data_IF_696967781482
#
_entry.id   IF_696967781482
#
_cell.length_a   1.000
_cell.length_b   1.000
_cell.length_c   1.000
_cell.angle_alpha   90.00
_cell.angle_beta   90.00
_cell.angle_gamma   90.00
#
_symmetry.space_group_name_H-M   'P 1'
#
loop_
_entity.id
_entity.type
_entity.pdbx_description
1 polymer ?
#
# COMPACT_ATOMS: atom_id res chain seq x y z
N UNK A 1 4.13 3.89 -21.30
CA UNK A 1 2.41 3.00 -20.84
C UNK A 1 2.81 2.92 -19.35
N UNK A 2 4.06 3.01 -18.68
CA UNK A 2 4.55 2.46 -17.43
C UNK A 2 4.73 3.89 -16.20
N UNK A 3 4.73 4.64 -16.45
CA UNK A 3 4.99 6.21 -15.80
C UNK A 3 4.52 6.42 -14.92
N UNK A 4 2.96 6.29 -14.88
CA UNK A 4 2.28 6.20 -13.86
C UNK A 4 2.38 5.25 -12.37
N UNK A 5 2.35 3.88 -12.97
CA UNK A 5 2.68 2.82 -12.17
C UNK A 5 4.20 2.65 -11.72
N UNK A 6 4.89 3.24 -12.35
CA UNK A 6 6.27 3.71 -11.56
C UNK A 6 6.24 4.84 -10.49
N UNK A 7 5.51 5.78 -10.89
CA UNK A 7 5.66 6.99 -10.00
C UNK A 7 4.54 6.93 -8.47
N UNK A 8 3.59 5.50 -8.99
CA UNK A 8 2.86 5.18 -7.72
C UNK A 8 4.00 4.21 -6.79
N UNK A 9 4.75 2.78 -7.40
CA UNK A 9 5.59 2.34 -6.69
C UNK A 9 6.88 2.85 -6.01
N UNK A 10 7.36 4.04 -6.52
CA UNK A 10 8.01 4.97 -5.93
C UNK A 10 7.48 5.86 -4.85
N UNK A 11 6.16 6.32 -4.78
CA UNK A 11 5.45 7.18 -3.35
C UNK A 11 5.27 6.19 -2.46
N UNK A 12 4.98 4.66 -2.91
CA UNK A 12 4.98 3.60 -1.86
C UNK A 12 6.78 3.27 -1.59
N UNK A 13 7.24 4.00 -1.76
CA UNK A 13 8.61 3.31 -0.78
C UNK A 13 9.31 2.13 -1.83
N UNK A 14 8.32 2.18 -2.44
CA UNK A 14 9.27 0.57 -3.39
C UNK A 14 10.13 0.91 -4.46
N UNK A 15 11.27 0.89 -4.23
CA UNK A 15 12.74 0.58 -5.37
C UNK A 15 13.32 -0.72 -5.24
N UNK A 16 13.65 -0.73 -7.06
CA UNK A 16 14.01 -2.32 -7.62
C UNK A 16 15.62 -2.10 -6.81
N UNK A 17 15.40 -3.35 -6.84
CA UNK A 17 17.08 -4.19 -6.40
C UNK A 17 17.05 -5.09 -7.06
N UNK A 18 17.28 -4.95 -8.48
CA UNK A 18 18.02 -5.81 -9.58
C UNK A 18 17.77 -5.68 -11.02
N UNK A 19 17.52 -6.69 -12.42
CA UNK A 19 17.30 -6.69 -13.60
C UNK A 19 15.61 -6.63 -13.48
N UNK A 20 15.12 -5.49 -14.11
CA UNK A 20 13.62 -5.40 -13.59
C UNK A 20 12.62 -6.70 -14.42
N UNK A 21 13.38 -6.95 -15.18
CA UNK A 21 12.61 -7.96 -16.29
C UNK A 21 13.19 -9.39 -16.11
N UNK A 22 13.44 -10.49 -15.88
CA UNK A 22 13.58 -11.74 -16.08
C UNK A 22 12.01 -12.25 -16.95
N UNK A 23 12.26 -13.11 -17.53
CA UNK A 23 11.08 -13.74 -18.09
C UNK A 23 10.36 -14.80 -17.23
N UNK A 24 9.06 -14.79 -16.81
CA UNK A 24 8.46 -15.63 -16.04
C UNK A 24 8.80 -16.64 -16.03
N UNK A 25 9.70 -17.91 -15.69
CA UNK A 25 9.23 -19.58 -16.34
C UNK A 25 8.35 -19.95 -15.67
N UNK A 26 7.51 -21.31 -15.76
CA UNK A 26 6.59 -21.98 -15.59
C UNK A 26 7.10 -23.09 -14.01
N UNK A 27 6.63 -23.21 -13.40
CA UNK A 27 7.52 -24.13 -12.13
C UNK A 27 7.97 -25.51 -12.77
N UNK A 28 8.01 -25.96 -13.97
CA UNK A 28 8.49 -27.09 -14.64
C UNK A 28 9.80 -26.29 -15.42
N UNK A 29 9.57 -25.22 -16.29
CA UNK A 29 10.77 -24.74 -16.95
C UNK A 29 11.83 -24.29 -15.73
N UNK A 30 11.26 -23.33 -14.46
CA UNK A 30 12.00 -22.91 -13.92
C UNK A 30 13.06 -24.20 -12.98
N UNK A 31 12.38 -25.63 -12.55
CA UNK A 31 13.41 -26.59 -11.87
C UNK A 31 14.29 -27.07 -12.93
N UNK A 32 14.50 -26.87 -14.52
CA UNK A 32 15.05 -27.18 -15.35
C UNK A 32 16.58 -26.68 -15.56
N UNK A 33 16.76 -25.51 -14.72
CA UNK A 33 17.59 -24.30 -14.63
C UNK A 33 19.01 -24.64 -16.12
N UNK A 34 17.90 -24.86 -17.23
CA UNK A 34 18.38 -25.01 -19.09
C UNK A 34 18.69 -23.58 -19.34
N UNK A 35 18.32 -22.93 -19.21
CA UNK A 35 17.67 -21.70 -20.16
C UNK A 35 18.72 -20.60 -19.09
N UNK A 36 19.70 -19.80 -19.88
CA UNK A 36 20.04 -18.53 -19.14
C UNK A 36 19.41 -17.95 -20.45
N UNK A 37 18.93 -16.74 -19.91
CA UNK A 37 18.63 -15.33 -20.93
C UNK A 37 18.87 -15.66 -22.57
N UNK A 38 17.64 -14.82 -22.81
CA UNK A 38 17.16 -13.86 -23.67
C UNK A 38 17.81 -14.77 -25.52
N UNK A 39 16.99 -15.80 -25.78
CA UNK A 39 16.49 -16.01 -27.13
C UNK A 39 14.84 -16.23 -27.40
N UNK A 40 14.43 -16.02 -27.93
CA UNK A 40 13.33 -16.27 -28.87
C UNK A 40 13.43 -17.44 -29.82
N UNK A 41 13.64 -18.76 -29.38
CA UNK A 41 13.78 -19.54 -30.47
C UNK A 41 12.34 -20.41 -30.57
N UNK A 42 12.27 -21.18 -31.84
CA UNK A 42 10.73 -21.40 -32.15
C UNK A 42 10.44 -23.19 -31.08
N UNK A 43 11.14 -23.89 -30.28
CA UNK A 43 11.03 -24.05 -29.00
C UNK A 43 10.94 -23.60 -27.52
N UNK A 44 10.17 -22.29 -27.33
CA UNK A 44 9.61 -22.08 -26.37
C UNK A 44 8.29 -22.63 -25.59
N UNK A 45 8.36 -23.09 -24.28
CA UNK A 45 7.19 -23.60 -23.61
C UNK A 45 6.03 -23.01 -23.81
N UNK A 46 4.59 -23.28 -24.02
CA UNK A 46 3.44 -22.34 -24.60
C UNK A 46 2.96 -21.38 -23.15
N UNK A 47 3.39 -22.49 -22.06
CA UNK A 47 2.90 -22.02 -20.87
C UNK A 47 4.05 -20.16 -20.49
N UNK A 48 5.42 -21.00 -20.39
CA UNK A 48 5.75 -19.57 -20.39
C UNK A 48 5.63 -18.54 -21.25
N UNK A 49 5.14 -18.49 -22.91
CA UNK A 49 5.24 -17.44 -23.83
C UNK A 49 3.87 -16.94 -23.12
N UNK A 50 2.57 -17.99 -22.58
CA UNK A 50 1.76 -17.22 -22.18
C UNK A 50 1.80 -16.47 -20.86
N UNK A 51 2.43 -16.69 -20.13
CA UNK A 51 3.04 -15.58 -19.31
C UNK A 51 3.59 -14.36 -19.14
N UNK A 52 3.87 -14.07 -20.63
CA UNK A 52 4.38 -12.63 -21.20
C UNK A 52 3.72 -12.37 -22.04
N UNK A 53 1.95 -12.65 -22.19
CA UNK A 53 1.12 -11.97 -22.52
C UNK A 53 0.94 -10.65 -22.07
N UNK A 54 0.34 -9.69 -23.44
CA UNK A 54 -0.22 -8.34 -22.05
C UNK A 54 -1.86 -8.86 -21.95
N UNK A 55 -2.22 -7.52 -21.91
CA UNK A 55 -3.52 -7.45 -21.13
C UNK A 55 -4.42 -7.78 -22.70
N UNK A 56 -3.71 -7.87 -23.87
CA UNK A 56 -4.49 -8.53 -25.66
C UNK A 56 -3.95 -9.68 -25.67
N UNK A 57 -3.49 -10.62 -24.99
CA UNK A 57 -2.83 -11.96 -25.05
C UNK A 57 -1.36 -11.67 -26.24
N UNK A 58 -1.18 -10.53 -26.40
CA UNK A 58 0.50 -10.99 -27.15
C UNK A 58 0.90 -11.09 -26.76
N UNK A 59 2.39 -11.68 -26.63
CA UNK A 59 4.01 -11.44 -26.06
C UNK A 59 4.93 -10.36 -26.24
N UNK A 60 4.86 -9.94 -24.88
CA UNK A 60 5.33 -8.76 -25.08
C UNK A 60 6.77 -8.79 -24.07
N UNK A 61 7.63 -8.72 -24.68
CA UNK A 61 9.05 -8.29 -23.84
C UNK A 61 9.25 -6.53 -22.88
N UNK A 62 8.72 -6.91 -22.07
CA UNK A 62 8.98 -5.34 -21.07
C UNK A 62 10.43 -5.30 -20.80
N UNK A 63 10.78 -3.97 -21.33
CA UNK A 63 11.94 -3.58 -21.15
C UNK A 63 12.20 -2.57 -19.64
N UNK A 64 13.49 -2.58 -19.13
CA UNK A 64 13.58 -1.44 -17.97
C UNK A 64 13.21 0.05 -18.33
N UNK A 65 12.98 0.23 -19.83
CA UNK A 65 12.86 1.73 -20.15
C UNK A 65 11.35 1.60 -20.35
N UNK A 66 10.70 0.83 -21.03
CA UNK A 66 9.51 0.47 -20.96
C UNK A 66 8.43 0.75 -19.10
N UNK A 67 9.29 0.27 -18.25
CA UNK A 67 9.34 0.53 -17.00
C UNK A 67 9.43 1.82 -16.68
N UNK A 68 9.79 2.65 -17.27
CA UNK A 68 10.16 4.01 -17.01
C UNK A 68 11.61 4.00 -16.06
N UNK A 69 12.07 3.31 -16.00
CA UNK A 69 13.75 3.35 -15.59
C UNK A 69 14.72 4.52 -15.72
N UNK A 70 13.79 5.42 -15.36
CA UNK A 70 15.34 6.55 -15.39
C UNK A 70 16.78 6.79 -14.48
N UNK A 71 17.15 7.64 -14.23
CA UNK A 71 18.52 7.66 -13.64
C UNK A 71 18.46 7.13 -12.25
N UNK A 72 17.25 7.66 -11.26
CA UNK A 72 16.89 7.40 -10.42
C UNK A 72 16.46 5.78 -9.73
N UNK A 73 15.96 4.89 -10.82
CA UNK A 73 16.11 3.28 -10.63
C UNK A 73 17.20 1.94 -11.07
N UNK A 74 18.54 2.53 -10.55
CA UNK A 74 19.72 2.07 -10.81
C UNK A 74 19.61 0.68 -9.69
N UNK A 75 20.25 -0.42 -10.57
CA UNK A 75 20.72 -1.13 -9.37
C UNK A 75 21.31 -0.83 -8.26
N UNK A 76 20.75 -1.26 -6.84
CA UNK A 76 21.00 -0.49 -5.80
C UNK A 76 20.01 0.71 -4.93
N UNK A 77 18.41 1.03 -5.82
CA UNK A 77 17.66 1.72 -5.63
C UNK A 77 16.83 1.16 -4.48
N UNK A 78 16.88 -0.80 -4.28
CA UNK A 78 16.35 -0.94 -2.97
C UNK A 78 16.78 -1.06 -1.58
N UNK A 79 18.22 -0.60 -2.08
CA UNK A 79 18.61 0.04 -0.10
C UNK A 79 17.81 1.40 -0.40
N UNK A 80 17.95 2.28 -1.40
CA UNK A 80 16.69 3.72 -0.68
C UNK A 80 15.39 3.06 -0.57
N UNK A 81 15.29 2.11 -1.23
CA UNK A 81 13.49 1.87 -0.56
C UNK A 81 13.76 1.10 1.13
N UNK A 82 14.27 0.39 1.37
CA UNK A 82 14.61 -0.29 2.72
C UNK A 82 14.90 0.72 3.82
N UNK A 83 15.90 1.95 3.52
CA UNK A 83 16.22 3.00 4.23
C UNK A 83 14.80 4.21 4.13
N UNK A 84 14.07 4.06 3.12
CA UNK A 84 13.13 5.05 3.19
C UNK A 84 11.80 4.66 4.03
N UNK A 85 11.78 3.31 3.86
CA UNK A 85 10.64 2.61 4.68
C UNK A 85 10.84 2.44 6.10
N UNK A 86 12.25 2.30 6.36
CA UNK A 86 12.69 2.27 7.77
C UNK A 86 12.70 3.59 8.53
N UNK A 87 13.12 4.71 7.86
CA UNK A 87 12.92 6.04 8.37
C UNK A 87 11.47 6.49 8.89
N UNK A 88 10.58 6.20 7.97
CA UNK A 88 8.83 6.16 8.00
C UNK A 88 8.42 5.34 9.19
N UNK A 89 9.01 4.40 9.38
CA UNK A 89 8.55 3.11 10.45
C UNK A 89 9.18 4.41 12.06
N UNK A 90 10.76 4.47 11.87
CA UNK A 90 11.29 4.82 12.93
C UNK A 90 10.75 6.68 13.50
N UNK A 91 10.36 7.30 12.59
CA UNK A 91 9.02 8.32 13.01
C UNK A 91 8.27 7.67 13.67
N UNK A 92 7.28 6.80 12.73
CA UNK A 92 6.38 6.23 13.52
C UNK A 92 6.21 5.87 15.06
N UNK A 93 7.22 5.26 14.81
CA UNK A 93 7.80 4.46 16.42
C UNK A 93 7.79 5.40 17.50
N UNK A 94 8.71 6.77 16.79
CA UNK A 94 9.15 7.65 17.77
C UNK A 94 7.98 8.75 18.33
N UNK A 95 6.65 9.11 16.79
CA UNK A 95 5.86 10.15 17.75
C UNK A 95 4.94 8.73 18.56
N UNK A 96 4.56 8.00 18.30
CA UNK A 96 4.28 6.34 19.23
C UNK A 96 4.77 6.49 20.61
N UNK A 97 6.03 6.67 21.16
CA UNK A 97 6.81 6.79 21.84
C UNK A 97 6.62 7.95 22.75
N UNK A 98 6.66 9.32 22.15
CA UNK A 98 6.53 10.72 22.70
C UNK A 98 4.92 10.97 23.29
N UNK A 99 4.20 10.06 22.61
CA UNK A 99 2.29 10.26 22.92
C UNK A 99 2.42 9.65 23.88
N UNK A 100 2.77 8.26 24.50
CA UNK A 100 2.72 7.33 25.43
C UNK A 100 3.66 8.19 26.60
N UNK A 101 4.40 8.79 26.35
CA UNK A 101 5.28 9.42 27.44
C UNK A 101 4.61 11.10 27.84
N UNK A 102 4.21 11.27 27.11
CA UNK A 102 3.66 12.47 27.39
C UNK A 102 2.09 12.17 28.33
N UNK A 103 1.41 11.47 27.74
CA UNK A 103 0.07 10.60 28.35
C UNK A 103 0.76 10.47 29.73
N UNK A 104 1.55 10.03 30.21
CA UNK A 104 2.22 9.74 31.64
C UNK A 104 2.20 11.10 32.52
N UNK A 105 2.56 12.16 31.55
CA UNK A 105 2.70 13.56 32.16
C UNK A 105 1.49 14.44 31.71
N UNK A 106 0.48 14.15 31.09
CA UNK A 106 -0.43 15.25 30.82
C UNK A 106 -1.78 14.61 31.56
N UNK A 107 -2.50 15.17 31.99
CA UNK A 107 -4.28 14.52 32.52
C UNK A 107 -5.12 14.36 31.23
N UNK A 108 -4.65 14.15 30.26
CA UNK A 108 -5.09 13.31 29.02
C UNK A 108 -6.12 12.01 29.37
N UNK A 109 -7.51 11.77 28.27
CA UNK A 109 -8.39 10.65 28.48
C UNK A 109 -7.20 9.33 27.99
N UNK A 110 -7.18 8.48 28.39
CA UNK A 110 -6.41 7.20 27.87
C UNK A 110 -6.98 7.07 27.05
N UNK A 111 -8.77 6.91 26.70
CA UNK A 111 -9.26 6.09 25.65
C UNK A 111 -9.19 7.20 24.73
N UNK A 112 -8.94 8.54 24.41
CA UNK A 112 -8.57 9.74 23.18
C UNK A 112 -6.90 9.28 22.50
N UNK A 113 -6.23 8.82 23.67
CA UNK A 113 -4.69 8.31 23.19
C UNK A 113 -4.81 7.08 22.67
N UNK A 114 -5.17 6.57 22.95
CA UNK A 114 -5.18 4.59 22.13
C UNK A 114 -5.99 5.04 20.82
N UNK A 115 -7.67 6.06 21.11
CA UNK A 115 -7.46 6.52 19.20
C UNK A 115 -6.92 6.47 18.66
N UNK A 116 -5.80 7.26 18.66
CA UNK A 116 -5.38 8.29 17.85
C UNK A 116 -3.55 7.89 17.78
N UNK A 117 -3.47 7.11 18.27
CA UNK A 117 -2.23 5.99 18.08
C UNK A 117 -3.03 5.08 17.39
N UNK A 118 -4.19 3.94 17.19
CA UNK A 118 -4.87 3.38 16.63
C UNK A 118 -5.00 4.32 15.37
N UNK A 119 -5.25 5.28 15.06
CA UNK A 119 -5.37 6.10 13.55
C UNK A 119 -4.25 6.21 13.04
N UNK A 120 -3.01 6.29 13.89
CA UNK A 120 -2.11 6.15 13.18
C UNK A 120 -1.19 5.46 12.87
N UNK A 121 -1.28 4.03 13.57
CA UNK A 121 -1.18 3.14 12.86
C UNK A 121 -1.99 2.26 11.69
N UNK A 122 -3.60 2.90 11.40
CA UNK A 122 -4.03 2.45 10.49
C UNK A 122 -3.43 2.82 9.08
N UNK A 123 -2.78 4.29 9.29
CA UNK A 123 -1.99 4.68 8.16
C UNK A 123 -0.70 4.32 7.41
N UNK A 124 0.04 3.28 9.04
CA UNK A 124 1.15 3.10 8.77
C UNK A 124 1.37 1.66 8.13
N UNK A 125 0.33 0.86 8.42
CA UNK A 125 -0.12 -0.80 7.82
C UNK A 125 0.49 -0.82 6.33
N UNK A 126 0.07 0.35 5.48
CA UNK A 126 0.33 0.35 4.03
C UNK A 126 2.22 0.52 3.95
N UNK A 127 2.84 1.26 4.26
CA UNK A 127 4.07 1.12 4.65
C UNK A 127 4.95 0.12 5.19
N UNK A 128 4.40 -0.25 6.13
CA UNK A 128 4.88 -1.57 7.09
C UNK A 128 4.90 -2.93 5.75
N UNK A 129 3.59 -3.31 5.57
CA UNK A 129 3.66 -4.32 4.77
C UNK A 129 4.39 -4.19 3.41
N UNK A 130 4.61 -3.24 3.07
CA UNK A 130 5.88 -2.78 1.89
C UNK A 130 6.97 -2.83 2.70
N UNK A 131 7.49 -3.07 4.01
CA UNK A 131 8.83 -2.91 4.24
C UNK A 131 8.72 -4.51 4.53
N UNK A 132 8.28 -5.16 5.07
CA UNK A 132 7.83 -7.07 5.51
C UNK A 132 8.76 -7.60 4.03
N UNK A 133 7.82 -6.93 3.14
CA UNK A 133 7.99 -7.57 1.40
C UNK A 133 9.80 -7.14 0.86
N UNK A 134 9.98 -5.88 1.30
CA UNK A 134 11.20 -5.76 0.74
C UNK A 134 12.37 -6.43 1.64
N UNK A 135 12.25 -6.79 3.53
CA UNK A 135 13.11 -7.35 3.68
C UNK A 135 12.70 -9.15 3.23
N UNK A 136 11.54 -9.06 2.89
CA UNK A 136 11.47 -10.75 2.72
C UNK A 136 12.13 -10.69 1.42
N UNK A 137 12.06 -10.10 0.44
CA UNK A 137 12.77 -10.39 -0.77
C UNK A 137 14.62 -10.29 -1.00
N UNK A 138 14.72 -9.32 0.52
CA UNK A 138 16.29 -9.40 0.08
C UNK A 138 17.09 -10.64 1.40
N UNK A 139 16.08 -11.20 2.43
CA UNK A 139 16.13 -11.52 3.10
C UNK A 139 15.02 -12.63 3.40
N UNK A 140 14.91 -14.06 2.21
CA UNK A 140 13.87 -14.70 2.46
C UNK A 140 13.46 -16.41 3.72
N UNK A 141 14.76 -16.20 4.34
CA UNK A 141 15.03 -16.70 5.61
C UNK A 141 14.15 -16.22 6.65
N UNK A 142 14.22 -14.78 7.03
CA UNK A 142 13.78 -14.26 7.81
C UNK A 142 11.99 -13.84 8.27
N UNK A 143 11.31 -14.16 7.23
CA UNK A 143 9.86 -14.17 7.02
C UNK A 143 9.56 -15.36 6.80
N UNK A 144 8.30 -16.00 7.03
CA UNK A 144 7.54 -16.99 6.78
C UNK A 144 6.07 -16.46 6.16
N UNK A 145 5.94 -16.44 4.98
CA UNK A 145 4.52 -16.48 4.54
C UNK A 145 4.80 -15.85 2.57
N UNK A 146 3.85 -16.68 1.96
CA UNK A 146 3.83 -16.66 0.55
C UNK A 146 3.34 -14.77 0.11
N UNK A 147 2.22 -14.57 0.83
CA UNK A 147 1.85 -13.20 1.20
C UNK A 147 2.49 -11.68 0.57
N UNK A 148 3.79 -12.17 1.39
CA UNK A 148 5.21 -10.91 0.90
C UNK A 148 5.61 -10.92 -0.67
N UNK A 149 5.57 -11.63 -1.20
CA UNK A 149 5.64 -11.81 -2.20
C UNK A 149 4.73 -11.16 -3.54
N UNK A 150 3.43 -10.88 -2.51
CA UNK A 150 2.34 -9.73 -3.35
C UNK A 150 3.13 -8.78 -3.67
N UNK A 151 3.68 -7.58 -3.04
CA UNK A 151 4.31 -6.52 -2.95
C UNK A 151 5.23 -6.59 -3.56
N UNK A 152 6.39 -7.47 -4.08
CA UNK A 152 7.60 -7.94 -4.43
C UNK A 152 7.83 -7.05 -5.60
N UNK A 153 8.29 -5.69 -6.29
CA UNK A 153 8.41 -5.11 -7.41
C UNK A 153 8.39 -6.14 -8.65
N UNK A 154 9.01 -7.38 -8.91
CA UNK A 154 9.34 -7.92 -10.11
C UNK A 154 7.49 -8.62 -9.88
N UNK A 155 6.75 -8.84 -9.15
CA UNK A 155 5.61 -9.41 -9.32
C UNK A 155 4.50 -8.16 -9.63
N UNK A 156 4.71 -7.15 -8.81
CA UNK A 156 3.89 -6.09 -9.44
C UNK A 156 3.81 -5.66 -10.73
N UNK A 157 5.74 -5.42 -11.16
CA UNK A 157 5.43 -5.11 -12.25
C UNK A 157 5.10 -6.03 -13.66
N UNK A 158 5.28 -7.72 -13.13
CA UNK A 158 4.51 -8.47 -14.49
C UNK A 158 3.08 -8.47 -13.80
N UNK A 159 2.54 -8.30 -13.24
CA UNK A 159 1.19 -8.17 -13.10
C UNK A 159 0.79 -6.91 -14.24
N UNK A 160 1.28 -5.81 -13.98
CA UNK A 160 0.77 -4.69 -14.18
C UNK A 160 0.79 -4.88 -15.94
N UNK A 161 1.40 -5.81 -16.53
CA UNK A 161 1.25 -6.21 -18.10
C UNK A 161 0.13 -6.14 -18.02
N UNK A 162 -1.40 -6.85 -17.59
CA UNK A 162 -1.95 -7.43 -17.40
C UNK A 162 -3.41 -6.17 -17.47
N UNK A 163 -3.05 -5.26 -17.31
CA UNK A 163 -3.71 -3.75 -16.70
C UNK A 163 -3.18 -2.74 -18.49
N UNK A 164 -5.02 -2.60 -18.56
CA UNK A 164 -5.21 -1.71 -19.58
C UNK A 164 -4.73 -0.18 -18.70
N UNK A 165 -3.96 0.38 -18.40
CA UNK A 165 -3.61 2.03 -17.98
C UNK A 165 -4.76 2.92 -18.50
N UNK A 166 -4.56 2.91 -19.59
CA UNK A 166 -5.33 4.35 -20.08
C UNK A 166 -6.92 4.15 -19.87
N UNK A 167 -7.41 3.17 -19.17
CA UNK A 167 -9.38 3.48 -18.78
C UNK A 167 -8.73 2.95 -16.90
N UNK A 168 -7.82 2.73 -16.74
CA UNK A 168 -7.76 2.58 -15.10
C UNK A 168 -7.10 3.79 -14.63
N UNK A 169 -6.49 4.51 -15.09
CA UNK A 169 -5.96 5.80 -14.65
C UNK A 169 -7.13 6.92 -13.58
N UNK A 170 -8.61 6.98 -14.42
CA UNK A 170 -8.89 7.56 -13.83
C UNK A 170 -9.77 7.40 -12.16
N UNK A 171 -9.38 5.93 -12.06
CA UNK A 171 -9.57 5.36 -10.29
C UNK A 171 -8.28 5.67 -9.74
N UNK A 172 -7.13 6.07 -10.22
CA UNK A 172 -5.63 6.61 -9.66
C UNK A 172 -6.20 7.98 -8.84
N UNK A 173 -6.71 8.56 -9.72
CA UNK A 173 -7.08 10.20 -10.15
C UNK A 173 -8.05 10.31 -8.57
N UNK A 174 -9.26 9.41 -8.62
CA UNK A 174 -10.49 9.49 -7.50
C UNK A 174 -9.49 9.15 -6.14
N UNK A 175 -8.59 7.97 -6.32
CA UNK A 175 -8.09 7.67 -4.81
C UNK A 175 -6.62 8.52 -4.73
N UNK A 176 -6.48 9.47 -5.40
CA UNK A 176 -5.20 10.07 -5.09
C UNK A 176 -5.94 11.66 -4.26
N UNK A 177 -6.88 12.36 -5.10
CA UNK A 177 -8.05 13.15 -5.02
C UNK A 177 -8.55 13.41 -3.30
N UNK A 178 -9.11 11.96 -2.99
CA UNK A 178 -9.62 11.72 -2.11
C UNK A 178 -8.59 11.33 -0.78
N UNK A 179 -7.46 10.96 -1.16
CA UNK A 179 -6.63 11.14 -0.08
C UNK A 179 -6.20 12.29 0.19
N UNK A 180 -5.93 13.38 -0.37
CA UNK A 180 -5.39 14.43 -0.61
C UNK A 180 -6.92 15.43 0.12
N UNK A 181 -8.11 14.94 -0.26
CA UNK A 181 -9.05 15.94 0.52
C UNK A 181 -9.19 15.61 2.35
N UNK A 182 -8.89 14.26 2.13
CA UNK A 182 -8.96 13.56 3.97
C UNK A 182 -7.76 14.52 4.51
N UNK A 183 -6.50 14.43 3.70
CA UNK A 183 -5.43 14.91 4.49
C UNK A 183 -5.48 16.04 4.69
N UNK A 184 -5.92 17.09 3.95
CA UNK A 184 -6.68 18.30 4.40
C UNK A 184 -7.03 18.59 5.32
N UNK A 185 -8.35 17.88 5.71
CA UNK A 185 -9.25 18.11 6.88
C UNK A 185 -8.15 17.77 7.98
N UNK A 186 -7.48 16.82 8.07
CA UNK A 186 -7.00 16.36 8.85
C UNK A 186 -5.50 17.03 9.36
N UNK A 187 -5.04 17.98 8.14
CA UNK A 187 -4.18 19.34 8.84
C UNK A 187 -4.63 20.24 9.09
N UNK A 188 -5.88 20.54 8.48
CA UNK A 188 -6.78 21.61 9.39
C UNK A 188 -6.82 21.06 11.07
N UNK A 189 -7.04 20.58 11.07
CA UNK A 189 -7.21 19.35 12.62
C UNK A 189 -6.63 19.77 12.94
N UNK A 190 -5.30 19.69 13.16
CA UNK A 190 -3.50 19.92 13.84
C UNK A 190 -3.71 21.66 14.02
N UNK A 191 -3.95 22.20 12.91
CA UNK A 191 -3.45 23.80 13.03
C UNK A 191 -4.69 24.18 13.36
N UNK A 192 -6.05 23.97 13.47
CA UNK A 192 -7.01 24.73 14.10
C UNK A 192 -7.45 25.43 14.98
N UNK A 193 -6.61 24.37 16.27
CA UNK A 193 -6.27 25.10 17.62
C UNK A 193 -5.49 26.09 17.98
N UNK A 194 -4.34 26.79 17.03
CA UNK A 194 -3.72 27.86 16.84
C UNK A 194 -4.54 28.74 16.90
N UNK A 195 -5.65 28.82 15.87
CA UNK A 195 -6.12 30.04 15.20
C UNK A 195 -7.47 30.25 15.87
N UNK A 196 -8.28 29.14 16.15
CA UNK A 196 -9.77 29.06 16.98
C UNK A 196 -9.53 27.84 17.42
N UNK A 197 -9.53 27.84 18.34
CA UNK A 197 -9.87 27.07 19.63
C UNK A 197 -11.51 26.42 19.93
N UNK A 198 -12.23 27.24 19.76
CA UNK A 198 -13.39 26.48 19.79
C UNK A 198 -14.16 25.74 18.52
N UNK A 199 -13.24 25.73 17.50
CA UNK A 199 -13.43 24.56 16.24
C UNK A 199 -13.28 23.27 16.87
N UNK A 200 -12.27 23.39 17.47
CA UNK A 200 -11.67 21.77 18.07
C UNK A 200 -11.93 21.19 19.09
N UNK A 201 -11.85 19.86 19.64
CA UNK A 201 -12.00 19.56 20.59
C UNK A 201 -11.19 20.24 21.90
N UNK A 202 -12.13 20.54 23.23
CA UNK A 202 -10.65 21.50 24.62
C UNK A 202 -9.67 20.53 24.58
N UNK A 203 -9.62 18.90 24.47
CA UNK A 203 -8.59 18.07 24.89
C UNK A 203 -7.68 18.41 23.58
N UNK A 204 -8.08 18.53 22.05
CA UNK A 204 -7.25 18.73 21.11
C UNK A 204 -6.14 20.14 21.00
N UNK A 205 -7.34 21.30 21.97
CA UNK A 205 -6.66 22.32 22.05
C UNK A 205 -5.54 22.63 23.22
N UNK A 206 -5.89 21.56 24.20
CA UNK A 206 -5.12 22.19 25.85
C UNK A 206 -3.94 21.05 25.18
N UNK A 207 -3.78 20.30 24.57
CA UNK A 207 -2.85 19.37 24.27
C UNK A 207 -1.66 19.80 23.15
N UNK A 208 -2.20 20.73 21.71
CA UNK A 208 -1.39 21.12 20.96
C UNK A 208 -0.62 22.33 21.44
N UNK A 209 -1.66 23.47 22.61
CA UNK A 209 -0.67 24.52 23.25
C UNK A 209 0.65 23.84 24.07
N UNK A 210 0.80 22.87 24.78
CA UNK A 210 1.54 22.59 26.16
C UNK A 210 2.75 21.68 24.86
N UNK A 211 2.43 21.11 24.14
CA UNK A 211 3.15 19.95 23.46
C UNK A 211 4.23 20.93 22.53
N UNK A 212 4.19 21.98 22.35
CA UNK A 212 4.12 22.93 21.00
C UNK A 212 5.99 22.81 19.97
N UNK A 213 7.07 22.26 20.65
CA UNK A 213 8.20 22.15 19.80
C UNK A 213 8.91 21.24 18.68
N UNK A 214 8.26 19.95 19.37
CA UNK A 214 8.79 18.52 18.57
C UNK A 214 7.76 17.54 17.94
N UNK A 215 6.69 17.89 18.62
CA UNK A 215 5.80 16.49 18.43
C UNK A 215 4.99 17.03 16.75
N UNK A 216 4.19 18.49 16.82
CA UNK A 216 3.76 18.79 15.71
C UNK A 216 4.48 18.39 14.36
N UNK A 217 5.44 18.82 14.35
CA UNK A 217 6.35 18.37 12.71
C UNK A 217 5.59 17.03 12.15
N UNK A 218 6.07 16.16 13.37
CA UNK A 218 6.49 14.77 13.67
C UNK A 218 4.74 14.39 13.11
N UNK A 219 3.46 14.78 13.38
CA UNK A 219 2.37 14.59 13.47
C UNK A 219 1.85 14.89 11.84
N UNK A 220 2.61 16.33 11.43
CA UNK A 220 2.04 16.13 9.71
C UNK A 220 2.52 15.47 9.09
N UNK A 221 3.71 15.24 9.08
CA UNK A 221 4.82 14.00 8.75
C UNK A 221 4.20 12.90 8.35
N UNK A 222 3.84 11.96 9.50
CA UNK A 222 2.72 11.24 9.53
C UNK A 222 1.26 11.01 8.96
N UNK A 223 0.83 12.20 9.03
CA UNK A 223 -0.68 12.79 8.26
C UNK A 223 -0.43 12.60 6.85
N UNK A 224 0.41 13.73 6.44
CA UNK A 224 0.81 13.69 4.91
C UNK A 224 1.21 12.49 4.51
N UNK A 225 2.66 12.21 4.84
CA UNK A 225 2.65 10.28 4.64
C UNK A 225 2.19 9.33 4.29
N UNK A 226 1.31 9.28 5.65
CA UNK A 226 0.45 8.47 5.89
C UNK A 226 -0.74 8.28 4.37
N UNK A 227 -1.47 9.38 4.43
CA UNK A 227 -2.27 9.69 3.11
C UNK A 227 -2.33 9.65 2.15
N UNK A 228 -1.01 10.15 1.73
CA UNK A 228 -0.09 9.77 0.43
C UNK A 228 -0.19 8.28 0.18
N UNK A 229 0.78 7.71 0.91
CA UNK A 229 0.99 6.26 0.57
C UNK A 229 -0.32 5.07 0.88
N UNK A 230 -1.35 5.12 1.60
CA UNK A 230 -2.71 4.71 1.96
C UNK A 230 -3.47 5.11 0.49
N UNK A 231 -3.67 6.44 -0.03
CA UNK A 231 -4.20 6.40 -1.38
C UNK A 231 -3.21 5.62 -2.11
N UNK A 232 -2.02 5.77 -2.21
CA UNK A 232 -1.19 4.65 -3.77
C UNK A 232 -1.31 3.26 -3.17
N UNK A 233 -1.49 2.63 -1.80
CA UNK A 233 -1.90 1.60 -1.93
C UNK A 233 -2.99 0.71 -1.82
N UNK A 234 -3.98 1.68 -1.91
CA UNK A 234 -5.47 1.37 -2.02
C UNK A 234 -5.36 1.40 -3.75
N UNK A 235 -4.57 2.06 -4.31
CA UNK A 235 -4.68 2.14 -6.21
C UNK A 235 -4.10 0.91 -6.69
N UNK A 236 -2.85 0.65 -5.90
CA UNK A 236 -2.10 -0.72 -5.84
C UNK A 236 -2.86 -1.85 -5.82
N UNK A 237 -3.84 -2.21 -4.64
CA UNK A 237 -4.87 -2.94 -4.77
C UNK A 237 -5.46 -3.68 -5.75
N UNK A 238 -6.16 -2.33 -6.11
CA UNK A 238 -7.26 -1.98 -7.31
C UNK A 238 -6.99 -2.30 -8.27
N UNK A 239 -5.21 -2.31 -8.90
CA UNK A 239 -4.65 -2.36 -10.05
C UNK A 239 -4.30 -4.47 -9.96
N UNK A 240 -3.96 -4.53 -9.01
CA UNK A 240 -3.88 -5.72 -8.98
C UNK A 240 -4.98 -7.21 -8.80
N UNK A 241 -6.64 -6.36 -8.33
CA UNK A 241 -7.26 -6.80 -8.79
C UNK A 241 -7.92 -6.81 -10.31
N UNK A 242 -7.73 -5.43 -10.75
CA UNK A 242 -8.13 -5.40 -12.40
C UNK A 242 -6.63 -6.76 -13.45
N UNK A 243 -5.32 -6.66 -13.07
CA UNK A 243 -4.84 -7.54 -12.74
C UNK A 243 -5.29 -9.03 -13.17
N UNK A 244 -6.42 -9.51 -12.08
CA UNK A 244 -6.56 -10.82 -12.35
C UNK A 244 -7.46 -11.23 -12.98
N UNK A 245 -8.24 -9.92 -13.02
CA UNK A 245 -9.79 -10.11 -13.97
C UNK A 245 -9.32 -9.60 -15.08
N UNK A 246 -8.03 -9.48 -16.29
CA UNK A 246 -7.38 -9.41 -17.36
C UNK A 246 -6.88 -10.79 -17.25
N UNK A 247 -6.27 -11.31 -16.38
CA UNK A 247 -5.87 -12.71 -16.37
C UNK A 247 -6.94 -14.10 -16.85
N UNK A 248 -7.53 -13.76 -16.05
CA UNK A 248 -8.53 -15.30 -16.42
C UNK A 248 -9.57 -14.84 -17.61
N UNK A 249 -9.24 -13.96 -18.26
CA UNK A 249 -9.77 -13.67 -19.75
C UNK A 249 -8.62 -13.82 -20.86
N UNK A 250 -7.56 -13.95 -20.43
CA UNK A 250 -6.41 -14.57 -21.09
C UNK A 250 -6.62 -16.23 -20.59
N UNK A 251 -6.19 -16.61 -19.77
CA UNK A 251 -6.07 -18.00 -19.29
C UNK A 251 -7.72 -18.91 -20.17
N UNK A 252 -8.84 -18.03 -19.83
CA UNK A 252 -9.76 -18.53 -20.66
C UNK A 252 -9.53 -19.10 -22.48
N UNK A 253 -9.00 -18.10 -22.82
CA UNK A 253 -8.35 -17.72 -24.21
C UNK A 253 -7.53 -19.37 -24.28
N UNK A 254 -6.40 -18.87 -23.47
CA UNK A 254 -5.08 -20.17 -23.76
C UNK A 254 -5.91 -21.51 -23.63
N UNK A 255 -6.75 -21.73 -23.03
CA UNK A 255 -7.32 -23.10 -22.75
C UNK A 255 -8.58 -23.66 -23.92
N UNK A 256 -8.83 -22.20 -24.61
CA UNK A 256 -9.73 -22.65 -26.25
C UNK A 256 -8.72 -23.17 -26.97
N UNK A 257 -7.54 -22.64 -27.05
CA UNK A 257 -6.83 -22.67 -27.86
C UNK A 257 -5.94 -23.86 -27.94
N UNK A 258 -5.80 -24.31 -26.43
CA UNK A 258 -4.75 -25.79 -26.25
C UNK A 258 -5.42 -26.87 -25.74
N UNK A 259 -7.11 -26.90 -26.08
CA UNK A 259 -8.22 -27.36 -25.41
C UNK A 259 -7.64 -29.12 -25.75
N UNK A 260 -6.86 -29.43 -26.79
CA UNK A 260 -6.21 -30.49 -26.79
C UNK A 260 -5.09 -31.58 -25.49
N UNK A 261 -4.57 -30.43 -25.59
CA UNK A 261 -3.26 -30.57 -24.36
C UNK A 261 -4.05 -30.29 -22.64
N UNK A 262 -4.27 -31.26 -22.14
CA UNK A 262 -4.77 -31.24 -21.30
C UNK A 262 -3.36 -30.87 -20.05
N UNK A 263 -2.30 -31.63 -20.09
CA UNK A 263 -1.36 -31.08 -19.25
C UNK A 263 -0.89 -29.95 -19.55
N UNK A 264 -0.92 -29.40 -20.66
CA UNK A 264 -0.57 -27.77 -20.75
C UNK A 264 -1.65 -26.75 -20.47
N UNK A 265 -3.01 -27.21 -20.47
CA UNK A 265 -4.43 -26.52 -19.69
C UNK A 265 -3.85 -26.40 -18.10
N UNK A 266 -3.56 -27.59 -17.41
CA UNK A 266 -3.62 -27.78 -15.99
C UNK A 266 -2.33 -26.96 -15.72
N UNK A 267 -1.35 -27.08 -16.54
CA UNK A 267 -0.32 -26.24 -15.85
C UNK A 267 -0.18 -24.85 -16.26
N UNK A 268 -1.22 -23.94 -16.88
CA UNK A 268 -1.17 -22.80 -17.39
C UNK A 268 -1.57 -22.47 -16.23
N UNK A 269 -2.97 -23.45 -15.86
CA UNK A 269 -4.54 -23.13 -14.63
C UNK A 269 -3.76 -22.67 -13.38
N UNK A 270 -2.62 -24.00 -12.99
CA UNK A 270 -1.84 -23.76 -11.96
C UNK A 270 -0.99 -22.62 -11.47
N UNK A 271 -0.78 -22.53 -12.60
CA UNK A 271 0.43 -21.09 -12.46
C UNK A 271 -0.60 -19.81 -11.52
N UNK A 272 -1.84 -19.68 -12.42
CA UNK A 272 -2.78 -18.67 -12.52
C UNK A 272 -3.39 -18.58 -10.93
N UNK A 273 -3.35 -19.97 -10.44
CA UNK A 273 -3.72 -20.02 -9.38
C UNK A 273 -3.16 -20.03 -8.39
N UNK A 274 -1.75 -20.45 -8.25
CA UNK A 274 -0.44 -20.09 -7.41
C UNK A 274 -0.31 -18.68 -6.96
N UNK A 275 -0.43 -17.63 -8.49
CA UNK A 275 -1.09 -16.72 -8.17
C UNK A 275 -1.70 -15.86 -7.31
N UNK A 276 -3.27 -15.96 -7.80
CA UNK A 276 -4.13 -16.12 -7.18
C UNK A 276 -4.18 -15.68 -5.81
N UNK A 277 -3.59 -16.98 -5.19
CA UNK A 277 -3.71 -17.60 -3.86
C UNK A 277 -2.62 -16.19 -3.28
N UNK A 278 -1.17 -15.93 -3.56
CA UNK A 278 -0.71 -14.86 -2.96
C UNK A 278 -1.50 -13.89 -3.01
N UNK A 279 -2.37 -13.31 -3.76
CA UNK A 279 -2.81 -12.26 -4.20
C UNK A 279 -4.29 -12.04 -3.19
N UNK A 280 -4.78 -13.29 -2.88
CA UNK A 280 -6.11 -13.77 -1.85
C UNK A 280 -5.54 -13.68 -0.59
N UNK A 281 -4.31 -14.02 -0.28
CA UNK A 281 -4.12 -14.15 1.31
C UNK A 281 -3.64 -12.84 1.78
N UNK A 282 -2.82 -11.51 1.05
CA UNK A 282 -2.25 -10.71 0.92
C UNK A 282 -3.54 -9.70 1.26
N UNK A 283 -4.21 -10.08 0.30
CA UNK A 283 -5.70 -9.01 0.12
C UNK A 283 -6.63 -9.01 1.66
N UNK A 284 -6.78 -10.33 1.87
CA UNK A 284 -7.49 -11.24 3.10
C UNK A 284 -6.80 -10.76 4.61
N UNK A 285 -5.16 -10.48 4.68
CA UNK A 285 -4.64 -9.76 5.49
C UNK A 285 -4.92 -8.45 5.89
N UNK A 286 -4.77 -7.75 4.72
CA UNK A 286 -5.24 -6.22 4.66
C UNK A 286 -5.90 -5.75 5.09
N UNK A 287 -7.46 -6.16 4.58
CA UNK A 287 -8.90 -6.21 4.87
C UNK A 287 -8.61 -5.97 6.25
N UNK A 288 -8.42 -7.44 6.77
CA UNK A 288 -8.88 -8.06 8.25
C UNK A 288 -7.89 -6.59 8.75
N UNK A 289 -6.90 -6.15 8.79
CA UNK A 289 -6.06 -5.67 9.61
C UNK A 289 -6.67 -4.02 10.00
N UNK A 290 -7.00 -3.53 8.25
CA UNK A 290 -7.85 -2.24 8.40
C UNK A 290 -9.27 -2.46 9.12
N UNK A 291 -10.00 -3.35 9.19
CA UNK A 291 -11.33 -3.65 9.66
C UNK A 291 -11.14 -3.61 10.75
N UNK A 292 -10.13 -4.29 11.45
CA UNK A 292 -10.24 -4.47 13.09
C UNK A 292 -9.71 -3.12 13.48
N UNK A 293 -8.96 -2.58 12.97
CA UNK A 293 -8.34 -1.22 13.59
C UNK A 293 -9.14 -0.05 13.59
N UNK A 294 -10.13 0.00 12.35
CA UNK A 294 -11.42 0.89 12.27
C UNK A 294 -12.52 0.87 13.29
N UNK A 295 -12.07 -0.49 13.20
CA UNK A 295 -13.76 -0.70 14.28
C UNK A 295 -12.96 -0.44 15.42
N UNK A 296 -12.07 -0.52 15.84
CA UNK A 296 -11.31 -0.05 17.44
C UNK A 296 -11.45 0.87 17.82
N UNK A 297 -11.13 2.03 16.51
CA UNK A 297 -10.34 3.39 16.85
C UNK A 297 -12.22 4.07 16.76
N UNK A 298 -12.74 3.67 15.74
CA UNK A 298 -14.02 4.03 15.89
C UNK A 298 -14.79 3.70 17.12
N UNK A 299 -14.83 2.85 18.13
CA UNK A 299 -15.81 2.40 19.32
C UNK A 299 -15.14 2.85 19.99
N UNK A 300 -13.50 3.51 20.29
CA UNK A 300 -12.82 4.19 21.10
C UNK A 300 -13.59 5.52 20.80
N UNK A 301 -13.32 6.33 19.72
CA UNK A 301 -14.30 7.95 19.42
C UNK A 301 -15.44 7.84 19.85
N UNK A 302 -16.69 6.57 19.59
CA UNK A 302 -17.88 6.88 19.88
C UNK A 302 -17.69 6.90 21.40
N UNK A 303 -16.83 6.00 22.27
CA UNK A 303 -17.26 6.07 23.51
C UNK A 303 -16.85 7.19 24.06
N UNK A 304 -15.96 8.09 23.48
CA UNK A 304 -15.33 9.40 24.24
C UNK A 304 -16.39 10.39 23.62
N UNK A 305 -16.84 10.59 22.31
CA UNK A 305 -18.34 11.26 22.98
C UNK A 305 -19.59 10.96 22.91
N UNK A 306 -19.90 9.68 23.85
CA UNK A 306 -21.14 9.03 24.50
C UNK A 306 -20.67 9.55 26.19
N UNK A 307 -19.10 9.06 26.28
CA UNK A 307 -19.19 9.86 27.83
C UNK A 307 -18.64 10.58 28.51
N UNK A 308 -18.81 11.94 27.61
CA UNK A 308 -18.32 13.04 27.32
C UNK A 308 -19.56 14.37 26.90
N UNK A 309 -20.56 13.99 27.28
CA UNK A 309 -21.73 14.99 26.79
C UNK A 309 -21.42 16.10 27.21
N UNK A 310 -20.67 16.92 28.20
CA UNK A 310 -20.63 18.17 28.86
C UNK A 310 -20.47 18.68 27.88
N UNK A 311 -20.56 19.31 26.90
CA UNK A 311 -21.07 21.34 26.71
C UNK A 311 -21.83 21.54 26.44
N UNK A 312 -23.04 20.83 25.95
CA UNK A 312 -23.87 21.51 25.46
C UNK A 312 -25.01 22.28 26.45
N UNK A 313 -24.60 21.58 27.95
CA UNK A 313 -25.15 22.50 28.93
C UNK A 313 -25.09 23.59 29.24
N UNK A 314 -23.98 24.40 28.51
CA UNK A 314 -23.29 25.46 28.65
C UNK A 314 -24.08 26.50 27.49
N UNK A 315 -25.14 25.88 26.62
CA UNK A 315 -25.43 26.77 25.73
C UNK A 315 -26.95 27.34 25.75
N UNK A 316 -27.34 27.40 27.40
CA UNK A 316 -28.68 27.53 27.66
C UNK A 316 -28.67 29.00 28.47
N UNK A 317 -27.33 28.85 29.10
CA UNK A 317 -27.32 30.31 29.86
C UNK A 317 -25.78 31.79 29.44
N UNK A 318 -25.80 31.42 27.76
CA UNK A 318 -24.66 32.81 27.15
C UNK A 318 -25.30 33.12 25.46
N UNK A 319 -27.27 33.12 25.86
CA UNK A 319 -27.55 34.00 24.40
C UNK A 319 -27.89 35.18 25.23
N UNK A 320 -27.20 35.69 26.19
CA UNK A 320 -27.44 37.24 26.44
C UNK A 320 -26.14 38.12 26.71
N UNK A 321 -26.56 38.64 25.62
CA UNK A 321 -25.96 40.28 25.07
C UNK A 321 -24.48 40.44 23.76
N UNK A 322 -25.56 41.03 22.70
CA UNK A 322 -24.76 41.78 21.38
C UNK A 322 -23.99 41.20 20.70
#
# INVERSE_FOLDING_TARGET
>A
MASSAVVLLKMLGLYHSGRLVRSKLCSRCGRSKKHNAFRYTENQCKVCDSLTWDHRGVPTVVTDSDIGSSFFNHCGSGLLSLLWLLLITCITLANIILLITRYHNARCDIVHVIAWIGMKLLLYIGPFTCLISVIHTTWPTVFMGSWSNALAVEFLVHRMRFVKMKEKKFAGYAFFLGSIAIMCTQCVQIVAPYFDPVLVSPMAANETISGLTTIVPLHFFIVIEGFINFGGFCYLVYLLRCSYESEIRLVSKFLRENIEDIDLCRARLAEAFDAYHIFREFASGWIAMNLILCTVCLLLELHIWIVKPSHWHSFSTSTRFF
#
